data_IF_413821998114
#
_entry.id   IF_413821998114
#
_cell.length_a   1.000
_cell.length_b   1.000
_cell.length_c   1.000
_cell.angle_alpha   90.00
_cell.angle_beta   90.00
_cell.angle_gamma   90.00
#
_symmetry.space_group_name_H-M   'P 1'
#
loop_
_entity.id
_entity.type
_entity.pdbx_description
1 polymer ?
#
# COMPACT_ATOMS: atom_id res chain seq x y z
N UNK A 1 17.31 14.91 11.20
CA UNK A 1 18.42 13.83 10.91
C UNK A 1 17.43 12.52 10.45
N UNK A 2 16.45 12.36 11.10
CA UNK A 2 15.33 10.81 10.95
C UNK A 2 14.06 10.83 10.26
N UNK A 3 13.70 11.72 10.45
CA UNK A 3 12.66 12.51 9.56
C UNK A 3 12.81 12.54 7.58
N UNK A 4 14.52 12.89 7.52
CA UNK A 4 14.50 13.26 6.28
C UNK A 4 15.37 11.49 5.69
N UNK A 5 15.68 10.93 6.42
CA UNK A 5 15.36 9.05 6.00
C UNK A 5 14.42 8.34 6.16
N UNK A 6 13.29 8.29 6.95
CA UNK A 6 11.90 8.06 6.67
C UNK A 6 11.55 8.77 5.48
N UNK A 7 11.52 9.87 5.11
CA UNK A 7 10.67 10.57 3.67
C UNK A 7 11.51 9.95 2.43
N UNK A 8 13.01 10.05 2.35
CA UNK A 8 13.73 9.25 1.73
C UNK A 8 13.39 7.76 1.43
N UNK A 9 13.09 6.87 2.57
CA UNK A 9 12.64 5.21 2.08
C UNK A 9 11.28 5.13 1.54
N UNK A 10 10.38 6.54 2.27
CA UNK A 10 9.14 6.04 1.72
C UNK A 10 8.86 6.84 0.37
N UNK A 11 9.83 7.46 -0.25
CA UNK A 11 10.17 7.54 -1.63
C UNK A 11 10.51 6.66 -2.64
N UNK A 12 11.35 6.04 -1.77
CA UNK A 12 12.64 5.31 -2.44
C UNK A 12 11.37 3.48 -3.03
N UNK A 13 10.60 3.28 -1.65
CA UNK A 13 9.56 2.55 -1.84
C UNK A 13 8.31 3.13 -3.11
N UNK A 14 7.95 4.09 -3.06
CA UNK A 14 7.38 4.43 -4.35
C UNK A 14 7.60 4.53 -5.58
N UNK A 15 8.50 4.61 -5.21
CA UNK A 15 9.35 4.61 -6.75
C UNK A 15 9.41 3.11 -6.84
N UNK A 16 10.12 2.21 -6.33
CA UNK A 16 10.44 0.61 -6.68
C UNK A 16 8.88 0.37 -6.61
N UNK A 17 7.67 0.12 -6.12
CA UNK A 17 6.31 0.15 -6.36
C UNK A 17 5.84 0.85 -7.35
N UNK A 18 6.06 1.74 -7.69
CA UNK A 18 5.26 2.45 -9.36
C UNK A 18 6.38 1.46 -10.42
N UNK A 19 7.31 0.81 -10.29
CA UNK A 19 8.25 0.52 -11.22
C UNK A 19 8.13 -1.23 -11.36
N UNK A 20 7.55 -1.68 -10.43
CA UNK A 20 7.34 -2.82 -10.24
C UNK A 20 5.97 -3.20 -10.53
N UNK A 21 5.15 -2.15 -10.69
CA UNK A 21 3.70 -2.23 -10.89
C UNK A 21 3.21 -1.73 -12.25
N UNK A 22 3.22 -3.68 -12.96
CA UNK A 22 2.75 -3.58 -14.28
C UNK A 22 1.36 -2.76 -14.65
N UNK A 23 1.24 -2.11 -15.62
CA UNK A 23 0.41 -1.16 -16.23
C UNK A 23 -0.96 -1.92 -16.75
N UNK A 24 -1.47 -2.86 -16.63
CA UNK A 24 -2.21 -3.93 -16.35
C UNK A 24 -2.81 -4.89 -15.82
N UNK A 25 -2.42 -4.63 -13.92
CA UNK A 25 -2.72 -5.13 -12.87
C UNK A 25 -3.72 -4.18 -12.20
N UNK A 26 -4.96 -4.60 -12.18
CA UNK A 26 -6.39 -4.17 -11.83
C UNK A 26 -6.84 -4.40 -10.53
N UNK A 27 -6.85 -4.20 -9.41
CA UNK A 27 -7.72 -4.42 -7.85
C UNK A 27 -9.05 -4.18 -8.03
N UNK A 28 -9.59 -4.96 -8.33
CA UNK A 28 -11.08 -4.71 -7.84
C UNK A 28 -11.50 -4.36 -6.35
N UNK A 29 -12.95 -3.65 -6.07
CA UNK A 29 -12.90 -2.88 -4.75
C UNK A 29 -12.86 -4.03 -3.67
N UNK A 30 -13.34 -5.17 -4.03
CA UNK A 30 -13.25 -6.48 -3.01
C UNK A 30 -11.64 -7.18 -3.10
N UNK A 31 -10.84 -7.08 -3.95
CA UNK A 31 -9.66 -7.71 -3.79
C UNK A 31 -8.81 -6.72 -3.16
N UNK A 32 -9.34 -5.67 -3.08
CA UNK A 32 -8.42 -4.21 -2.68
C UNK A 32 -8.88 -4.02 -1.04
N UNK A 33 -9.82 -4.23 -0.65
CA UNK A 33 -9.86 -4.12 0.73
C UNK A 33 -9.57 -5.48 1.39
N UNK A 34 -9.40 -6.49 1.02
CA UNK A 34 -8.92 -7.88 1.60
C UNK A 34 -7.62 -7.93 1.87
N UNK A 35 -7.02 -7.33 0.83
CA UNK A 35 -5.69 -7.18 0.96
C UNK A 35 -5.18 -6.07 1.79
N UNK A 36 -5.45 -5.45 2.00
CA UNK A 36 -5.80 -3.83 3.08
C UNK A 36 -5.58 -4.67 4.24
N UNK A 37 -6.62 -5.42 4.15
CA UNK A 37 -6.81 -5.88 5.36
C UNK A 37 -5.91 -7.24 6.19
N UNK A 38 -5.59 -7.80 5.26
CA UNK A 38 -4.28 -8.82 5.36
C UNK A 38 -3.42 -7.96 6.13
N UNK A 39 -2.67 -6.62 5.33
CA UNK A 39 -1.69 -5.91 5.59
C UNK A 39 -2.26 -5.59 6.98
N UNK A 40 -3.31 -4.75 7.08
CA UNK A 40 -3.28 -4.18 8.54
C UNK A 40 -3.35 -5.36 10.03
N UNK A 41 -4.00 -6.78 10.06
CA UNK A 41 -3.49 -7.43 10.73
C UNK A 41 -2.15 -7.99 11.00
N UNK A 42 -1.39 -8.04 9.76
CA UNK A 42 -0.22 -8.53 9.44
C UNK A 42 0.87 -7.34 10.53
N UNK A 43 0.43 -5.97 9.94
CA UNK A 43 1.77 -4.73 10.77
C UNK A 43 0.93 -4.85 12.37
N UNK A 44 -0.33 -5.23 12.76
CA UNK A 44 -0.54 -5.56 14.05
C UNK A 44 0.47 -6.38 14.69
N UNK A 45 -0.08 -7.95 14.06
CA UNK A 45 1.48 -8.67 14.41
C UNK A 45 1.96 -8.39 14.69
N UNK A 46 2.92 -7.69 13.77
CA UNK A 46 4.22 -7.69 13.53
C UNK A 46 4.58 -6.63 14.51
N UNK A 47 3.98 -5.78 15.10
CA UNK A 47 4.23 -4.15 16.11
C UNK A 47 3.80 -5.29 17.40
N UNK A 48 3.07 -6.05 18.00
CA UNK A 48 3.09 -6.67 19.02
C UNK A 48 4.38 -7.95 19.29
N UNK A 49 4.33 -8.78 18.26
CA UNK A 49 6.13 -9.13 18.34
C UNK A 49 7.18 -8.31 18.76
N UNK A 50 7.21 -6.97 17.99
CA UNK A 50 8.16 -6.01 17.86
C UNK A 50 8.22 -5.58 19.53
N UNK A 51 7.07 -5.79 20.14
CA UNK A 51 7.03 -5.56 21.97
C UNK A 51 7.16 -6.46 22.86
N UNK A 52 7.07 -7.27 22.69
CA UNK A 52 7.17 -8.94 23.19
C UNK A 52 8.77 -9.13 23.26
N UNK A 53 9.91 -8.53 22.59
CA UNK A 53 11.44 -9.04 22.56
C UNK A 53 11.94 -8.40 23.03
N UNK A 54 11.79 -7.82 24.27
CA UNK A 54 12.80 -7.21 25.07
C UNK A 54 13.98 -7.76 25.26
N UNK A 55 14.71 -8.83 25.40
CA UNK A 55 15.75 -9.45 25.85
C UNK A 55 17.04 -10.17 24.64
N UNK A 56 16.15 -9.91 23.11
CA UNK A 56 17.34 -10.17 21.85
C UNK A 56 16.91 -9.17 21.09
N UNK A 57 17.90 -8.30 21.24
CA UNK A 57 17.55 -7.06 20.53
C UNK A 57 17.79 -6.99 18.55
N UNK A 58 19.05 -7.93 18.73
CA UNK A 58 19.23 -7.72 17.19
C UNK A 58 18.46 -8.39 16.19
N UNK A 59 18.35 -9.34 16.32
CA UNK A 59 17.49 -10.18 15.66
C UNK A 59 16.13 -9.65 15.16
N UNK A 60 15.53 -9.40 16.41
CA UNK A 60 14.03 -8.76 16.39
C UNK A 60 14.00 -7.30 15.54
N UNK A 61 14.96 -6.36 15.78
CA UNK A 61 14.85 -5.49 15.26
C UNK A 61 15.15 -5.66 13.55
N UNK A 62 16.10 -6.49 13.11
CA UNK A 62 15.79 -6.99 11.83
C UNK A 62 15.08 -7.10 10.95
N UNK A 63 14.20 -8.04 11.53
CA UNK A 63 12.59 -8.42 11.05
C UNK A 63 12.27 -8.27 10.91
N UNK A 64 11.86 -6.96 12.29
CA UNK A 64 11.02 -5.84 12.27
C UNK A 64 10.89 -5.11 11.27
N UNK A 65 12.60 -4.53 10.99
CA UNK A 65 12.73 -3.51 9.56
C UNK A 65 12.37 -3.90 8.47
N UNK A 66 12.90 -5.37 8.24
CA UNK A 66 12.35 -5.90 6.91
C UNK A 66 10.91 -6.06 6.55
N UNK A 67 9.88 -6.52 7.96
CA UNK A 67 8.68 -6.56 7.72
C UNK A 67 7.87 -5.14 6.93
N UNK A 68 8.40 -4.00 7.93
CA UNK A 68 7.92 -3.07 8.10
C UNK A 68 8.24 -2.50 6.41
N UNK A 69 9.37 -2.90 5.86
CA UNK A 69 9.61 -2.57 4.56
C UNK A 69 8.81 -2.67 3.58
N UNK A 70 8.77 -4.36 3.62
CA UNK A 70 7.67 -5.38 2.88
C UNK A 70 5.72 -4.22 2.94
N UNK A 71 5.70 -4.71 4.04
CA UNK A 71 4.20 -4.11 4.15
C UNK A 71 4.19 -2.11 3.56
N UNK A 72 5.11 -1.56 3.79
CA UNK A 72 5.41 -0.24 3.00
C UNK A 72 5.08 -0.18 1.74
N UNK A 73 6.32 -1.37 0.97
CA UNK A 73 5.83 -1.39 -0.52
C UNK A 73 4.33 -2.00 -1.02
N UNK A 74 4.16 -3.67 -0.12
CA UNK A 74 3.02 -3.70 -0.56
C UNK A 74 1.35 -2.87 -0.20
N UNK A 75 1.84 -2.12 0.41
CA UNK A 75 0.81 -0.72 0.75
C UNK A 75 0.94 -0.01 -0.37
N UNK A 76 1.90 0.44 -1.15
CA UNK A 76 2.14 1.48 -2.38
C UNK A 76 1.70 0.82 -3.34
N UNK A 77 1.96 -0.53 -3.22
CA UNK A 77 1.46 -1.05 -4.41
C UNK A 77 -0.12 -1.42 -4.68
N UNK A 78 -0.90 -1.50 -3.66
CA UNK A 78 -2.17 -1.80 -3.73
C UNK A 78 -3.01 -0.40 -4.25
N UNK A 79 -2.28 0.88 -3.73
CA UNK A 79 -2.96 2.08 -4.20
C UNK A 79 -2.94 2.27 -5.46
N UNK A 80 -1.73 2.29 -6.21
CA UNK A 80 -1.38 1.93 -7.61
C UNK A 80 -2.36 1.40 -8.45
N UNK A 81 -2.65 0.09 -8.10
CA UNK A 81 -3.51 -0.95 -8.45
C UNK A 81 -4.75 -0.40 -8.75
N UNK A 82 -5.07 0.10 -7.50
CA UNK A 82 -6.49 0.57 -7.29
C UNK A 82 -6.82 1.77 -8.00
N UNK A 83 -5.42 2.52 -8.02
CA UNK A 83 -6.16 4.21 -8.84
C UNK A 83 -5.73 3.97 -10.71
N UNK A 84 -5.60 2.97 -11.00
CA UNK A 84 -5.32 2.09 -12.11
C UNK A 84 -6.53 1.90 -12.60
N UNK A 85 -7.29 0.98 -11.71
CA UNK A 85 -9.14 0.06 -12.11
C UNK A 85 -9.74 1.54 -12.03
N UNK A 86 -9.23 2.97 -11.23
CA UNK A 86 -10.31 3.80 -11.11
C UNK A 86 -9.80 4.74 -12.21
N UNK A 87 -9.06 4.52 -13.32
CA UNK A 87 -8.44 5.50 -14.09
C UNK A 87 -7.78 6.53 -13.98
N UNK A 88 -7.28 6.63 -12.95
CA UNK A 88 -6.85 7.78 -11.81
C UNK A 88 -5.27 7.77 -12.35
N UNK A 89 -4.81 9.11 -12.24
CA UNK A 89 -3.12 9.58 -12.19
C UNK A 89 -3.12 8.43 -11.17
N UNK A 90 -1.65 7.84 -11.25
CA UNK A 90 -0.96 6.93 -10.36
C UNK A 90 -0.11 7.71 -9.23
N UNK A 91 0.47 9.00 -9.76
CA UNK A 91 0.29 9.88 -8.88
C UNK A 91 0.02 10.22 -7.28
N UNK A 92 -1.27 9.97 -7.38
CA UNK A 92 -2.12 9.90 -6.34
C UNK A 92 -1.78 9.06 -5.14
N UNK A 93 -1.13 7.77 -5.57
CA UNK A 93 -0.53 7.05 -4.39
C UNK A 93 0.51 7.72 -3.33
N UNK A 94 0.86 8.68 -4.04
CA UNK A 94 2.11 9.68 -2.95
C UNK A 94 1.25 10.14 -1.42
N UNK A 95 0.16 10.51 -2.02
CA UNK A 95 -0.87 11.40 -0.92
C UNK A 95 -1.14 10.15 0.20
N UNK A 96 -0.98 8.56 -0.30
CA UNK A 96 -0.62 7.62 0.99
C UNK A 96 0.56 7.55 1.74
N UNK A 97 1.43 8.08 1.80
CA UNK A 97 2.65 8.52 1.92
C UNK A 97 2.34 9.21 3.41
N UNK A 98 1.59 10.12 3.47
CA UNK A 98 1.27 11.25 4.77
C UNK A 98 0.30 10.67 5.32
N UNK A 99 0.14 10.01 6.68
CA UNK A 99 -0.73 8.77 7.34
C UNK A 99 -2.33 9.48 7.56
N UNK A 100 -2.21 11.14 7.77
CA UNK A 100 -3.71 11.59 7.78
C UNK A 100 -4.34 11.34 6.47
N UNK A 101 -3.09 12.10 5.55
CA UNK A 101 -4.18 11.74 4.47
C UNK A 101 -3.96 10.52 3.57
N UNK A 102 -3.07 9.60 4.22
CA UNK A 102 -3.70 8.26 3.67
C UNK A 102 -5.13 7.23 4.55
N UNK A 103 -5.51 7.92 5.65
CA UNK A 103 -6.85 7.45 5.80
C UNK A 103 -7.55 7.38 5.31
N UNK A 104 -8.09 8.91 5.03
CA UNK A 104 -9.02 9.73 3.86
C UNK A 104 -8.84 9.25 3.00
N UNK A 105 -7.84 9.36 2.38
CA UNK A 105 -7.53 8.42 0.68
C UNK A 105 -7.86 7.06 0.77
N UNK A 106 -7.44 6.23 1.47
CA UNK A 106 -8.28 4.77 1.58
C UNK A 106 -9.61 4.46 1.60
N UNK A 107 -10.26 5.70 2.21
CA UNK A 107 -12.03 5.44 2.16
C UNK A 107 -12.47 6.11 0.71
N UNK A 108 -12.20 6.64 0.32
CA UNK A 108 -12.44 7.72 -1.19
C UNK A 108 -12.15 6.72 -1.68
N UNK A 109 -10.61 5.62 -1.66
CA UNK A 109 -10.49 4.74 -3.11
C UNK A 109 -11.53 3.50 -2.76
N UNK A 110 -11.98 3.12 -1.30
CA UNK A 110 -12.68 1.98 -1.16
C UNK A 110 -14.07 1.84 -1.32
N UNK A 111 -15.14 4.01 -1.28
CA UNK A 111 -16.39 3.82 -1.53
C UNK A 111 -16.84 3.97 -3.28
N UNK A 112 -15.69 4.35 -3.80
CA UNK A 112 -15.64 5.12 -5.53
C UNK A 112 -15.38 3.58 -6.23
N UNK A 113 -16.84 3.58 -7.02
CA UNK A 113 -16.65 2.62 -7.98
C UNK A 113 -15.70 2.47 -9.10
N UNK A 114 -15.49 1.29 -9.66
CA UNK A 114 -14.57 0.80 -10.44
C UNK A 114 -15.31 1.44 -11.70
N UNK A 115 -14.32 1.93 -12.89
CA UNK A 115 -14.92 2.58 -14.23
C UNK A 115 -15.09 0.67 -14.79
N UNK A 116 -16.63 0.49 -15.88
CA UNK A 116 -16.49 -0.21 -16.53
C UNK A 116 -15.79 -0.52 -17.79
N UNK A 117 -15.36 -1.68 -18.26
CA UNK A 117 -14.84 -1.68 -19.44
C UNK A 117 -15.54 -1.26 -20.47
N UNK A 118 -14.93 -0.35 -21.62
CA UNK A 118 -15.45 -0.07 -22.70
C UNK A 118 -16.10 -0.91 -23.95
N UNK A 119 -15.92 -1.99 -23.19
CA UNK A 119 -16.00 -3.18 -24.39
C UNK A 119 -17.12 -4.09 -23.68
N UNK A 120 -18.36 -3.36 -23.37
CA UNK A 120 -19.65 -3.97 -22.67
C UNK A 120 -20.77 -3.52 -23.82
N UNK A 121 -20.88 -2.70 -24.90
CA UNK A 121 -21.26 -1.89 -25.68
C UNK A 121 -21.20 -2.74 -27.21
N UNK A 122 -20.79 -3.88 -27.43
CA UNK A 122 -20.30 -4.57 -28.71
C UNK A 122 -21.49 -5.47 -29.28
N UNK A 123 -21.82 -5.89 -27.63
CA UNK A 123 -23.13 -6.92 -27.93
C UNK A 123 -24.48 -6.60 -27.32
N UNK A 124 -25.20 -5.60 -27.08
CA UNK A 124 -26.10 -5.49 -26.85
C UNK A 124 -27.35 -5.03 -28.51
#
# INVERSE_FOLDING_TARGET
MLQILFIAVALILFVVAYFTTARDRYLTRMEFFVRLLILLVFGIGISFLASSQAGNSDLGALVVLICGLLVGYFSQRFHIMRLQDLRWSPFLALVGLVPFVNFVFVFVLLFVPGKPKVNSEIFS
#
